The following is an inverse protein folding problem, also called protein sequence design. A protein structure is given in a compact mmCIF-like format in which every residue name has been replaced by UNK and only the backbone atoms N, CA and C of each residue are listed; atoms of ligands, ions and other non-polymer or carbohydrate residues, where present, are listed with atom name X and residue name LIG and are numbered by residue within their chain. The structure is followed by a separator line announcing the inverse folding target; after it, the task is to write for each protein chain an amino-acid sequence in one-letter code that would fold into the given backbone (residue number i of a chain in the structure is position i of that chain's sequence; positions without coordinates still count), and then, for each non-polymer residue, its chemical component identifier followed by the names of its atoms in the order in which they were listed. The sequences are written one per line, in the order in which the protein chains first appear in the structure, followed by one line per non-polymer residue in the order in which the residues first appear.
data_IF_384322837731
#
_entry.id   IF_384322837731
#
_cell.length_a   1.000
_cell.length_b   1.000
_cell.length_c   1.000
_cell.angle_alpha   90.00
_cell.angle_beta   90.00
_cell.angle_gamma   90.00
#
_symmetry.space_group_name_H-M   'P 1'
#
loop_
_entity.id
_entity.type
_entity.pdbx_description
1 polymer ?
#
# COMPACT_ATOMS: atom_id res chain seq x y z
N UNK A 1 -9.19 5.14 -5.00
CA UNK A 1 -7.62 4.85 -6.22
C UNK A 1 -8.36 4.04 -7.13
N UNK A 2 -8.37 4.71 -8.50
CA UNK A 2 -8.99 3.88 -9.18
C UNK A 2 -8.67 2.59 -9.49
N UNK A 3 -7.40 2.13 -9.34
CA UNK A 3 -6.55 0.73 -10.01
C UNK A 3 -7.12 -0.30 -8.96
N UNK A 4 -7.02 0.11 -7.80
CA UNK A 4 -7.20 -1.18 -6.79
C UNK A 4 -8.94 -1.50 -6.38
N UNK A 5 -9.88 -0.27 -6.39
CA UNK A 5 -10.72 -0.25 -6.41
C UNK A 5 -12.07 -0.79 -7.95
N UNK A 6 -11.15 -0.75 -9.09
CA UNK A 6 -11.29 -0.94 -10.27
C UNK A 6 -11.32 -2.50 -10.56
N UNK A 7 -10.08 -3.03 -9.85
CA UNK A 7 -9.70 -4.60 -10.30
C UNK A 7 -10.30 -5.42 -9.20
N UNK A 8 -11.05 -4.54 -7.77
CA UNK A 8 -11.77 -5.06 -6.52
C UNK A 8 -12.92 -5.04 -7.55
N UNK A 9 -13.78 -4.51 -7.90
CA UNK A 9 -15.19 -4.30 -8.43
C UNK A 9 -15.21 -5.32 -9.93
N UNK A 10 -14.16 -6.01 -10.59
CA UNK A 10 -14.28 -6.65 -11.21
C UNK A 10 -14.48 -7.99 -10.24
N UNK A 11 -13.76 -8.65 -9.22
CA UNK A 11 -13.81 -9.76 -8.72
C UNK A 11 -14.88 -9.97 -7.31
N UNK A 12 -15.04 -8.60 -6.68
CA UNK A 12 -15.79 -8.39 -5.85
C UNK A 12 -17.01 -7.16 -5.99
N UNK A 13 -17.94 -7.41 -7.14
CA UNK A 13 -18.38 -5.98 -7.51
C UNK A 13 -19.37 -5.52 -6.41
N UNK A 14 -20.07 -4.38 -6.35
CA UNK A 14 -20.62 -3.83 -5.49
C UNK A 14 -22.56 -4.27 -5.51
N UNK A 15 -22.93 -4.33 -4.82
CA UNK A 15 -24.37 -4.85 -4.95
C UNK A 15 -25.01 -4.11 -5.50
N UNK A 16 -26.62 -4.31 -6.00
CA UNK A 16 -27.33 -3.77 -6.99
C UNK A 16 -28.34 -2.69 -5.72
N UNK A 17 -28.33 -1.71 -6.09
CA UNK A 17 -28.75 -0.16 -5.41
C UNK A 17 -27.60 0.35 -3.97
N UNK A 18 -26.36 -0.28 -4.20
CA UNK A 18 -25.27 0.23 -3.20
C UNK A 18 -25.20 1.63 -3.56
N UNK A 19 -25.98 2.48 -1.92
CA UNK A 19 -25.99 3.82 -1.61
C UNK A 19 -24.39 4.03 -1.11
N UNK A 20 -23.80 3.74 -0.66
CA UNK A 20 -22.24 4.02 -0.46
C UNK A 20 -22.64 4.60 0.66
N UNK A 21 -23.59 3.91 1.95
CA UNK A 21 -23.63 4.35 3.65
C UNK A 21 -22.59 4.34 4.14
N UNK A 22 -22.42 4.18 5.38
CA UNK A 22 -21.07 3.94 5.65
C UNK A 22 -21.01 2.65 6.30
N UNK A 23 -22.42 2.13 6.56
CA UNK A 23 -22.95 0.75 6.90
C UNK A 23 -22.67 0.02 5.93
N UNK A 24 -23.22 -0.20 4.51
CA UNK A 24 -22.94 -0.98 3.61
C UNK A 24 -21.73 -0.80 2.93
N UNK A 25 -21.11 0.04 3.62
CA UNK A 25 -19.26 -0.42 3.25
C UNK A 25 -18.68 -1.24 4.28
N UNK A 26 -19.12 -0.83 5.59
CA UNK A 26 -18.55 -1.99 6.59
C UNK A 26 -18.96 -3.10 6.21
N UNK A 27 -20.11 -3.68 5.65
CA UNK A 27 -20.86 -4.47 5.53
C UNK A 27 -20.34 -5.81 4.16
N UNK A 28 -20.07 -5.02 3.11
CA UNK A 28 -18.88 -5.16 1.70
C UNK A 28 -17.78 -5.44 2.18
N UNK A 29 -16.80 -4.43 2.99
CA UNK A 29 -15.43 -4.95 3.58
C UNK A 29 -15.48 -6.26 4.47
N UNK A 30 -16.28 -6.55 5.55
CA UNK A 30 -16.67 -7.83 5.89
C UNK A 30 -16.73 -9.39 5.36
N UNK A 31 -17.44 -8.66 4.06
CA UNK A 31 -17.39 -10.29 3.01
C UNK A 31 -16.17 -10.07 1.67
N UNK A 32 -15.33 -9.48 2.23
CA UNK A 32 -14.29 -9.42 0.84
C UNK A 32 -13.25 -10.32 0.79
N UNK A 33 -12.96 -10.92 -0.11
CA UNK A 33 -12.07 -12.18 -0.15
C UNK A 33 -11.05 -12.00 0.09
N UNK A 34 -10.55 -12.76 1.48
CA UNK A 34 -8.90 -12.47 1.56
C UNK A 34 -8.02 -12.88 0.57
N UNK A 35 -7.97 -13.45 -0.30
CA UNK A 35 -7.17 -13.25 -1.56
C UNK A 35 -6.74 -11.83 -2.42
N UNK A 36 -7.61 -11.30 -2.46
CA UNK A 36 -7.94 -10.07 -2.91
C UNK A 36 -7.52 -9.05 -1.56
N UNK A 37 -7.79 -9.09 -0.79
CA UNK A 37 -6.76 -8.10 0.27
C UNK A 37 -5.74 -8.73 0.33
N UNK A 38 -4.93 -9.97 0.57
CA UNK A 38 -3.69 -10.30 0.49
C UNK A 38 -2.91 -9.77 -0.81
N UNK A 39 -3.33 -10.02 -2.23
CA UNK A 39 -2.90 -9.54 -3.12
C UNK A 39 -2.62 -8.18 -3.90
N UNK A 40 -3.80 -7.41 -3.56
CA UNK A 40 -4.10 -6.06 -3.88
C UNK A 40 -3.91 -4.82 -2.70
N UNK A 41 -4.33 -5.24 -1.95
CA UNK A 41 -3.64 -4.55 -0.26
C UNK A 41 -2.84 -4.96 0.56
N UNK A 42 -1.57 -6.18 0.14
CA UNK A 42 -0.84 -5.90 0.92
C UNK A 42 0.48 -6.11 -0.67
N UNK A 43 0.01 -6.98 -0.76
CA UNK A 43 1.29 -7.14 -2.45
C UNK A 43 1.53 -5.54 -2.96
N UNK A 44 0.23 -5.16 -3.86
CA UNK A 44 0.49 -3.92 -4.62
C UNK A 44 0.21 -2.82 -3.67
N UNK A 45 0.20 -2.64 -2.93
CA UNK A 45 0.34 -1.46 -1.76
C UNK A 45 2.19 -1.34 -1.64
N UNK A 46 2.23 -2.83 -1.11
CA UNK A 46 3.90 -3.16 -1.15
C UNK A 46 4.52 -2.24 -2.74
N UNK A 47 4.41 -3.42 -3.24
CA UNK A 47 5.02 -2.59 -4.69
C UNK A 47 4.95 -1.16 -4.39
N UNK A 48 3.84 -0.28 -4.61
CA UNK A 48 3.78 0.93 -5.06
C UNK A 48 4.44 1.74 -3.88
N UNK A 49 4.22 1.41 -2.88
CA UNK A 49 5.33 2.06 -1.94
C UNK A 49 6.89 1.99 -2.12
N UNK A 50 6.82 0.39 -2.89
CA UNK A 50 8.52 0.22 -2.96
C UNK A 50 8.94 1.38 -4.37
N UNK A 51 8.08 1.36 -5.83
CA UNK A 51 8.15 2.15 -6.25
C UNK A 51 8.25 3.34 -6.15
N UNK A 52 7.09 3.94 -5.30
CA UNK A 52 7.31 5.52 -4.85
C UNK A 52 8.44 6.07 -4.22
N UNK A 53 8.64 5.11 -3.31
CA UNK A 53 10.55 5.68 -2.32
C UNK A 53 11.13 5.48 -3.35
N UNK A 54 11.62 4.41 -3.85
CA UNK A 54 12.56 4.44 -5.05
C UNK A 54 12.55 5.44 -6.01
N UNK A 55 11.65 6.29 -6.79
CA UNK A 55 11.70 6.95 -7.12
C UNK A 55 12.20 8.65 -6.19
N UNK A 56 11.50 8.41 -4.87
CA UNK A 56 11.49 9.31 -3.85
C UNK A 56 13.20 9.77 -3.97
N UNK A 57 13.71 8.48 -3.58
CA UNK A 57 15.46 8.48 -3.17
C UNK A 57 16.09 8.77 -4.21
N UNK A 58 15.65 8.32 -5.91
CA UNK A 58 16.50 8.72 -6.78
C UNK A 58 15.91 9.77 -7.26
N UNK A 59 15.12 10.52 -7.25
CA UNK A 59 15.25 12.29 -7.37
C UNK A 59 15.15 12.88 -6.31
N UNK A 60 16.07 12.95 -5.16
CA UNK A 60 15.58 13.40 -4.64
C UNK A 60 17.49 13.67 -4.63
N UNK A 61 18.07 15.36 -3.84
CA UNK A 61 19.60 15.83 -4.48
C UNK A 61 20.46 14.96 -3.66
N UNK A 62 21.53 14.55 -4.49
CA UNK A 62 22.54 13.63 -4.34
C UNK A 62 21.90 11.82 -3.69
N UNK A 63 20.68 11.71 -4.16
CA UNK A 63 19.89 10.39 -3.95
C UNK A 63 19.78 10.10 -2.28
N UNK A 64 20.14 11.21 -1.39
CA UNK A 64 19.63 11.38 -0.40
C UNK A 64 18.54 10.22 0.37
N UNK A 65 18.54 9.44 1.16
CA UNK A 65 17.72 8.34 1.57
C UNK A 65 16.53 8.84 2.47
N UNK A 66 16.93 9.90 2.87
CA UNK A 66 15.88 10.75 3.61
C UNK A 66 14.74 11.35 2.67
N UNK A 67 14.96 11.31 1.40
CA UNK A 67 13.66 11.53 0.81
C UNK A 67 12.63 10.13 0.67
N UNK A 68 13.45 9.02 0.71
CA UNK A 68 12.66 7.79 0.34
C UNK A 68 12.08 7.59 1.74
N UNK A 69 12.42 7.91 3.14
CA UNK A 69 12.04 7.82 4.16
C UNK A 69 10.81 8.38 4.25
N UNK A 70 10.90 9.82 4.26
CA UNK A 70 9.79 10.75 4.38
C UNK A 70 8.81 10.11 3.46
N UNK A 71 8.75 9.94 2.29
CA UNK A 71 7.96 9.49 1.48
C UNK A 71 7.09 8.20 1.73
N UNK A 72 8.12 7.19 2.63
CA UNK A 72 7.58 5.74 2.61
C UNK A 72 7.13 6.11 4.14
N UNK A 73 7.59 6.83 5.22
CA UNK A 73 6.52 7.43 6.00
C UNK A 73 5.34 7.76 5.97
N UNK A 74 5.09 8.78 5.36
CA UNK A 74 3.92 9.57 4.91
C UNK A 74 2.53 8.37 4.37
N UNK A 75 2.84 7.97 3.41
CA UNK A 75 2.20 6.45 2.75
C UNK A 75 2.04 5.85 4.17
N UNK A 76 2.82 5.28 4.90
CA UNK A 76 2.26 4.01 5.86
C UNK A 76 1.59 4.83 6.63
N UNK A 77 1.74 6.10 7.32
CA UNK A 77 0.43 6.78 7.87
C UNK A 77 -0.57 6.53 7.51
N UNK A 78 -0.51 7.00 6.16
CA UNK A 78 -2.21 7.01 4.89
C UNK A 78 -2.32 5.43 5.56
N UNK A 79 -1.75 4.43 5.17
CA UNK A 79 -2.21 2.79 5.17
C UNK A 79 -2.64 2.51 6.82
N UNK A 80 -2.04 2.97 7.33
CA UNK A 80 -2.46 2.96 8.84
C UNK A 80 -3.70 3.79 9.47
N UNK A 81 -3.98 4.79 8.96
CA UNK A 81 -5.17 5.63 8.77
C UNK A 81 -6.07 4.68 7.88
N UNK A 82 -6.02 4.44 6.88
CA UNK A 82 -6.99 3.57 6.13
C UNK A 82 -7.52 2.17 6.60
N UNK A 83 -6.58 1.44 7.48
CA UNK A 83 -6.86 0.19 8.04
C UNK A 83 -7.85 0.69 9.32
N UNK A 84 -7.57 1.44 9.82
CA UNK A 84 -8.17 2.00 11.03
C UNK A 84 -9.76 2.27 10.82
N UNK A 85 -10.24 3.29 9.37
CA UNK A 85 -11.14 3.18 9.12
C UNK A 85 -12.57 2.21 8.72
N UNK A 86 -11.94 0.74 8.66
CA UNK A 86 -12.69 -0.29 8.65
C UNK A 86 -12.07 -1.50 9.05
N UNK A 87 -12.74 -2.60 9.67
CA UNK A 87 -13.10 -3.35 10.34
C UNK A 87 -12.22 -4.66 9.70
N UNK A 88 -11.01 -4.59 8.79
CA UNK A 88 -9.96 -4.86 8.31
C UNK A 88 -9.52 -6.54 9.53
N UNK A 89 -9.48 -7.95 8.83
CA UNK A 89 -9.20 -8.71 9.48
C UNK A 89 -7.26 -8.53 10.35
N UNK A 90 -7.13 -9.33 11.29
CA UNK A 90 -5.58 -8.78 12.53
C UNK A 90 -4.85 -9.09 11.47
N UNK A 91 -5.09 -10.39 10.23
CA UNK A 91 -3.80 -10.92 9.40
C UNK A 91 -3.58 -9.76 8.21
N UNK A 92 -4.43 -9.23 8.59
CA UNK A 92 -4.05 -8.39 7.24
C UNK A 92 -3.64 -6.77 7.96
N UNK A 93 -3.79 -6.62 8.88
CA UNK A 93 -2.90 -5.37 9.93
C UNK A 93 -1.60 -6.44 9.76
N UNK A 94 -1.05 -7.50 9.79
CA UNK A 94 0.23 -8.08 10.59
C UNK A 94 0.89 -7.74 8.79
N UNK A 95 0.34 -7.69 7.72
CA UNK A 95 0.71 -8.29 6.70
C UNK A 95 1.53 -6.91 6.01
N UNK A 96 0.82 -5.80 6.33
CA UNK A 96 0.84 -4.15 6.08
C UNK A 96 1.83 -3.78 6.94
N UNK A 97 1.89 -3.92 8.09
CA UNK A 97 2.81 -3.75 9.13
C UNK A 97 3.84 -4.28 8.73
N UNK A 98 4.19 -4.86 8.06
CA UNK A 98 5.45 -6.62 7.91
C UNK A 98 6.16 -5.97 6.14
N UNK A 99 5.46 -5.37 5.72
CA UNK A 99 5.44 -5.56 3.80
C UNK A 99 5.92 -3.69 3.83
N UNK A 100 5.10 -2.95 4.43
CA UNK A 100 5.60 -1.97 3.95
C UNK A 100 6.91 -1.10 4.31
N UNK A 101 7.46 -1.26 5.77
CA UNK A 101 8.51 -0.92 6.54
C UNK A 101 9.66 -2.04 5.33
N UNK A 102 9.08 -3.37 4.84
CA UNK A 102 10.25 -3.59 3.81
C UNK A 102 10.32 -3.00 2.64
N UNK A 103 9.28 -3.07 2.19
CA UNK A 103 9.29 -2.15 0.96
C UNK A 103 10.12 -0.89 1.15
N UNK A 104 9.60 0.40 2.12
CA UNK A 104 10.30 1.41 2.29
C UNK A 104 11.71 1.17 2.44
N UNK A 105 12.57 -0.15 3.20
CA UNK A 105 13.86 -0.06 3.53
C UNK A 105 14.32 -0.70 1.70
N UNK A 106 13.88 -1.61 1.37
CA UNK A 106 14.69 -2.12 0.11
C UNK A 106 14.34 -1.59 -0.84
N UNK A 107 13.14 -0.40 -0.94
CA UNK A 107 13.25 0.69 -2.40
C UNK A 107 14.50 1.24 -1.99
N UNK A 108 14.74 2.11 -0.62
CA UNK A 108 15.42 3.18 -0.25
C UNK A 108 16.60 2.90 -1.18
N UNK A 109 17.64 1.06 -0.02
CA UNK A 109 18.49 0.76 -0.38
C UNK A 109 18.82 0.23 -2.02
N UNK A 110 18.17 -0.15 -2.61
CA UNK A 110 18.07 -0.35 -4.32
C UNK A 110 18.52 0.56 -4.72
N UNK A 111 18.06 1.87 -4.46
CA UNK A 111 17.65 3.27 -5.31
C UNK A 111 19.28 4.07 -5.16
N UNK A 112 20.08 3.77 -4.06
CA UNK A 112 21.23 4.12 -3.81
C UNK A 112 22.31 3.41 -3.98
N UNK A 113 22.33 2.11 -4.14
CA UNK A 113 23.11 1.07 -4.57
C UNK A 113 23.25 0.84 -5.85
N UNK A 114 22.20 1.37 -6.98
CA UNK A 114 21.91 1.47 -8.63
C UNK A 114 23.28 2.60 -8.66
N UNK A 115 22.50 3.74 -7.88
CA UNK A 115 23.54 5.61 -8.09
C UNK A 115 24.89 5.50 -7.47
N UNK A 116 25.37 4.17 -6.77
CA UNK A 116 26.98 4.05 -6.13
C UNK A 116 27.66 3.53 -7.60
N UNK A 117 27.12 2.66 -8.66
CA UNK A 117 27.67 2.01 -9.32
C UNK A 117 28.42 0.57 -8.92
N UNK A 118 28.87 -0.62 -9.67
CA UNK A 118 29.38 -1.50 -9.23
C UNK A 118 30.88 -0.90 -8.85
N UNK A 119 31.29 -1.25 -7.67
CA UNK A 119 32.69 -1.41 -7.44
C UNK A 119 33.65 -2.13 -7.91
#
# INVERSE_FOLDING_TARGET
MLGVEGVSAIFHPWPAGFAGTPEEIILQVERYPAWELALLGSVGWGGTMLICVFIATRMGHNCNPLHGYGVGLILLVMVVFNLSMLPYPVWFWAMNLTILPAAVYFGTGFSIKINKGPE
#
